data_IF_921706635833
#
_entry.id   IF_921706635833
#
_cell.length_a   1.000
_cell.length_b   1.000
_cell.length_c   1.000
_cell.angle_alpha   90.00
_cell.angle_beta   90.00
_cell.angle_gamma   90.00
#
_symmetry.space_group_name_H-M   'P 1'
#
loop_
_entity.id
_entity.type
_entity.pdbx_description
1 polymer ?
#
# COMPACT_ATOMS: atom_id res chain seq x y z
N UNK A 1 1.14 29.60 -20.45
CA UNK A 1 2.08 28.54 -21.75
C UNK A 1 1.49 27.04 -21.99
N UNK A 2 0.83 26.33 -22.84
CA UNK A 2 0.53 25.05 -22.62
C UNK A 2 0.62 24.79 -24.36
N UNK A 3 1.65 23.56 -24.16
CA UNK A 3 2.12 23.29 -25.67
C UNK A 3 0.65 22.01 -26.45
N UNK A 4 0.40 21.52 -27.24
CA UNK A 4 -0.52 20.96 -27.74
C UNK A 4 0.63 20.22 -29.00
N UNK A 5 -0.43 19.14 -30.12
CA UNK A 5 -0.04 18.51 -31.04
C UNK A 5 0.17 19.29 -32.44
N UNK A 6 -0.25 20.46 -32.26
CA UNK A 6 0.07 21.65 -33.09
C UNK A 6 0.08 23.11 -32.65
N UNK A 7 1.29 23.76 -33.27
CA UNK A 7 1.25 25.02 -32.53
C UNK A 7 0.07 26.19 -33.14
N UNK A 8 0.04 27.73 -32.76
CA UNK A 8 -1.59 28.76 -32.78
C UNK A 8 -1.24 28.61 -34.65
N UNK A 9 0.44 28.68 -34.85
CA UNK A 9 0.44 28.66 -36.96
C UNK A 9 0.17 27.01 -37.15
N UNK A 10 -0.14 26.26 -36.68
CA UNK A 10 -0.70 24.98 -37.27
C UNK A 10 0.90 24.05 -37.79
N UNK A 11 1.74 24.99 -37.29
CA UNK A 11 2.86 24.06 -37.43
C UNK A 11 2.99 22.70 -36.57
N UNK A 12 3.57 21.72 -36.58
CA UNK A 12 4.09 20.75 -35.92
C UNK A 12 4.75 20.36 -35.10
N UNK A 13 4.69 20.30 -33.91
CA UNK A 13 5.79 20.51 -33.08
C UNK A 13 6.50 18.76 -32.59
N UNK A 14 7.12 18.67 -32.07
CA UNK A 14 7.80 17.53 -31.47
C UNK A 14 6.50 16.50 -31.08
N UNK A 15 5.54 16.76 -30.18
CA UNK A 15 4.31 15.86 -29.74
C UNK A 15 3.65 15.33 -30.52
N UNK A 16 3.47 15.88 -32.04
CA UNK A 16 2.56 15.22 -33.18
C UNK A 16 3.82 14.30 -33.74
N UNK A 17 4.60 14.22 -34.29
CA UNK A 17 5.71 13.35 -34.25
C UNK A 17 6.21 12.22 -33.78
N UNK A 18 6.21 12.34 -32.33
CA UNK A 18 6.33 11.48 -31.26
C UNK A 18 5.06 10.35 -31.64
N UNK A 19 3.26 10.99 -31.62
CA UNK A 19 2.27 10.55 -31.28
C UNK A 19 2.12 9.93 -32.74
N UNK A 20 2.90 10.52 -34.08
CA UNK A 20 2.22 9.77 -35.20
C UNK A 20 3.04 8.51 -35.52
N UNK A 21 4.19 8.38 -34.56
CA UNK A 21 5.44 6.66 -34.80
C UNK A 21 4.87 6.38 -33.75
N UNK A 22 4.17 6.57 -33.06
CA UNK A 22 2.96 5.29 -31.75
C UNK A 22 2.46 4.49 -32.34
N UNK A 23 1.31 5.83 -33.04
CA UNK A 23 0.62 5.07 -33.83
C UNK A 23 1.04 4.49 -35.18
N UNK A 24 2.19 4.25 -35.51
CA UNK A 24 2.21 3.32 -36.70
C UNK A 24 2.52 2.07 -35.80
N UNK A 25 3.57 2.33 -34.66
CA UNK A 25 3.97 0.90 -34.02
C UNK A 25 2.46 0.53 -33.49
N UNK A 26 1.26 0.89 -33.23
CA UNK A 26 0.18 0.43 -32.71
C UNK A 26 -0.67 -0.31 -33.86
N UNK A 27 -0.08 -0.06 -34.94
CA UNK A 27 -1.37 -0.28 -36.22
C UNK A 27 -0.60 -2.24 -36.70
N UNK A 28 0.47 -2.32 -36.42
CA UNK A 28 1.47 -3.46 -36.73
C UNK A 28 1.56 -4.27 -35.24
N UNK A 29 1.26 -4.13 -34.64
CA UNK A 29 1.42 -4.80 -33.38
C UNK A 29 0.17 -5.35 -33.00
N UNK A 30 -0.16 -6.90 -32.26
CA UNK A 30 -0.81 -7.30 -32.02
C UNK A 30 -1.27 -6.97 -30.10
N UNK A 31 -1.79 -6.47 -29.54
CA UNK A 31 -1.89 -6.43 -28.02
C UNK A 31 -2.52 -7.28 -27.50
N UNK A 32 -1.73 -7.91 -25.96
CA UNK A 32 -2.31 -8.74 -25.22
C UNK A 32 -3.12 -7.69 -24.93
N UNK A 33 -4.69 -8.53 -24.17
CA UNK A 33 -5.72 -7.86 -23.65
C UNK A 33 -5.19 -7.62 -21.64
N UNK A 34 -5.46 -6.66 -21.51
CA UNK A 34 -4.91 -6.37 -19.63
C UNK A 34 -5.37 -8.13 -19.06
N UNK A 35 -4.38 -8.16 -18.00
CA UNK A 35 -4.46 -9.30 -17.16
C UNK A 35 -4.87 -8.70 -16.08
N UNK A 36 -4.68 -9.24 -15.24
CA UNK A 36 -5.13 -8.75 -13.66
C UNK A 36 -3.81 -9.00 -13.42
N UNK A 37 -2.91 -8.40 -12.48
CA UNK A 37 -1.78 -7.46 -12.12
C UNK A 37 -1.36 -8.78 -10.84
N UNK A 38 -0.45 -8.85 -10.83
CA UNK A 38 0.52 -9.28 -8.84
C UNK A 38 -0.09 -9.56 -7.71
N UNK A 39 -0.42 -8.08 -7.65
CA UNK A 39 -1.03 -7.65 -6.32
C UNK A 39 -1.84 -6.39 -6.79
N UNK A 40 -2.39 -6.45 -5.53
CA UNK A 40 -3.82 -5.00 -5.24
C UNK A 40 -3.25 -4.35 -4.13
N UNK A 41 -3.67 -3.29 -4.30
CA UNK A 41 -3.50 -1.87 -3.53
C UNK A 41 -4.85 -1.28 -3.43
N UNK A 42 -5.11 -1.44 -2.07
CA UNK A 42 -6.58 -0.73 -1.60
C UNK A 42 -6.46 0.78 -2.00
N UNK A 43 -7.20 1.32 -2.28
CA UNK A 43 -7.16 2.89 -1.98
C UNK A 43 -8.39 3.15 -2.19
N UNK A 44 -8.68 4.16 -0.81
CA UNK A 44 -10.08 5.18 -0.09
C UNK A 44 -9.92 6.74 -0.57
N UNK A 45 -10.69 7.09 -0.85
CA UNK A 45 -10.86 8.49 -0.77
C UNK A 45 -11.44 9.47 -0.05
N UNK A 46 -12.32 8.42 0.95
CA UNK A 46 -13.03 8.56 2.73
C UNK A 46 -11.80 8.57 3.10
N UNK A 47 -11.04 7.71 3.10
CA UNK A 47 -9.29 7.67 3.80
C UNK A 47 -8.41 9.11 3.59
N UNK A 48 -8.61 9.45 2.38
CA UNK A 48 -7.81 10.38 2.03
C UNK A 48 -8.50 11.98 2.26
N UNK A 49 -9.49 12.10 3.06
CA UNK A 49 -10.41 13.00 3.50
C UNK A 49 -10.37 12.63 4.84
N UNK A 50 -10.82 11.57 5.20
CA UNK A 50 -10.18 11.34 7.14
C UNK A 50 -8.94 12.27 7.15
N UNK A 51 -7.57 11.38 6.50
CA UNK A 51 -6.40 12.27 6.88
C UNK A 51 -6.08 13.52 6.25
N UNK A 52 -6.63 14.08 5.30
CA UNK A 52 -6.32 15.28 5.35
C UNK A 52 -6.66 16.26 6.40
N UNK A 53 -8.52 15.76 6.95
CA UNK A 53 -9.15 16.26 7.54
C UNK A 53 -8.28 16.13 9.50
N UNK A 54 -7.71 15.24 9.94
CA UNK A 54 -6.95 15.09 10.84
C UNK A 54 -5.20 14.19 10.58
N UNK A 55 -4.76 15.18 10.26
CA UNK A 55 -3.26 14.38 9.55
C UNK A 55 -2.31 13.90 10.81
N UNK A 56 -2.63 14.76 11.99
CA UNK A 56 -1.39 14.70 12.91
C UNK A 56 -0.26 14.77 12.95
N UNK A 57 0.52 14.44 12.08
CA UNK A 57 1.95 14.83 11.75
C UNK A 57 1.68 15.91 10.18
N UNK A 58 2.37 16.79 10.00
CA UNK A 58 2.52 17.39 8.56
C UNK A 58 3.40 17.09 7.82
N UNK A 59 3.69 15.64 8.31
CA UNK A 59 4.66 14.81 6.57
C UNK A 59 3.25 13.56 6.14
N UNK A 60 2.26 13.05 7.66
CA UNK A 60 1.23 12.39 7.10
C UNK A 60 0.65 12.66 6.42
N UNK A 61 0.93 12.16 4.91
CA UNK A 61 0.15 12.30 3.53
C UNK A 61 -0.38 10.93 3.07
N UNK A 62 -1.77 10.59 3.09
CA UNK A 62 -2.22 9.30 2.80
C UNK A 62 -2.20 8.64 1.59
N UNK A 63 -2.15 10.13 0.50
CA UNK A 63 -1.77 9.74 -1.29
C UNK A 63 -0.28 9.45 -1.40
N UNK A 64 0.37 10.11 -0.75
CA UNK A 64 2.32 9.69 -0.62
C UNK A 64 1.84 8.80 -0.39
N UNK A 65 1.78 8.09 1.22
CA UNK A 65 1.91 6.66 1.59
C UNK A 65 1.62 5.83 0.67
N UNK A 66 0.56 5.55 -0.43
CA UNK A 66 0.15 4.85 -1.41
C UNK A 66 1.35 5.02 -2.44
N UNK A 67 1.57 6.39 -3.13
CA UNK A 67 2.35 6.23 -3.83
C UNK A 67 3.79 5.72 -3.39
N UNK A 68 4.19 5.89 -2.18
CA UNK A 68 5.68 5.07 -1.81
C UNK A 68 5.41 3.87 -2.14
N UNK A 69 4.59 2.95 -1.67
CA UNK A 69 4.22 1.71 -1.49
C UNK A 69 4.04 1.70 -3.23
N UNK A 70 2.99 1.97 -3.86
CA UNK A 70 3.22 1.57 -5.29
C UNK A 70 4.92 2.21 -5.73
N UNK A 71 5.41 3.07 -5.85
CA UNK A 71 6.57 2.70 -5.94
C UNK A 71 7.49 1.67 -5.73
N UNK A 72 7.54 1.02 -4.41
CA UNK A 72 7.98 0.24 -3.93
C UNK A 72 7.72 -1.18 -4.75
N UNK A 73 6.49 -1.61 -4.48
CA UNK A 73 6.16 -2.17 -6.14
C UNK A 73 6.38 -2.30 -7.46
N UNK A 74 6.15 -1.67 -7.65
CA UNK A 74 6.80 -1.29 -9.04
C UNK A 74 8.58 -1.39 -9.50
N UNK A 75 9.18 -1.10 -8.49
CA UNK A 75 10.85 -1.12 -8.42
C UNK A 75 10.94 -2.50 -8.28
N UNK A 76 9.96 -3.20 -7.71
CA UNK A 76 10.28 -4.50 -7.72
C UNK A 76 9.47 -5.33 -9.30
N UNK A 77 9.04 -4.57 -10.09
CA UNK A 77 8.54 -4.84 -11.68
C UNK A 77 7.51 -5.97 -11.04
N UNK A 78 6.27 -5.42 -10.30
CA UNK A 78 4.73 -6.11 -9.95
C UNK A 78 4.17 -4.91 -11.02
N UNK A 79 2.86 -5.52 -11.60
CA UNK A 79 1.94 -4.87 -11.88
C UNK A 79 0.72 -4.95 -10.86
N UNK A 80 0.93 -3.87 -10.70
CA UNK A 80 -0.10 -3.28 -9.36
C UNK A 80 -1.65 -3.21 -10.12
N UNK A 81 -2.83 -3.65 -9.60
CA UNK A 81 -4.24 -3.19 -9.52
C UNK A 81 -4.58 -2.17 -8.19
N UNK A 82 -5.48 -1.31 -8.47
CA UNK A 82 -5.47 -0.51 -7.47
C UNK A 82 -7.46 -0.72 -7.73
N UNK A 83 -7.40 -1.22 -6.18
CA UNK A 83 -8.83 -1.47 -5.72
C UNK A 83 -10.01 -0.57 -4.91
N UNK A 84 -10.86 -0.27 -4.91
CA UNK A 84 -11.81 0.43 -3.74
C UNK A 84 -11.82 -0.56 -2.95
N UNK A 85 -12.49 0.38 -1.86
CA UNK A 85 -12.97 -1.02 -0.28
C UNK A 85 -14.07 -1.94 -0.88
N UNK A 86 -15.14 -1.29 -1.76
CA UNK A 86 -15.80 -2.44 -2.39
C UNK A 86 -15.25 -3.65 -3.55
N UNK A 87 -14.34 -2.97 -4.08
CA UNK A 87 -13.91 -3.63 -5.08
C UNK A 87 -13.19 -5.24 -4.34
N UNK A 88 -12.28 -4.61 -3.76
CA UNK A 88 -11.55 -5.65 -2.72
C UNK A 88 -12.50 -6.53 -1.90
N UNK A 89 -13.69 -6.30 -1.65
CA UNK A 89 -14.80 -6.76 -0.73
C UNK A 89 -15.09 -8.18 -2.05
N UNK A 90 -15.13 -8.18 -2.87
CA UNK A 90 -15.51 -9.44 -4.10
C UNK A 90 -14.14 -9.99 -4.35
N UNK A 91 -13.01 -9.10 -5.07
CA UNK A 91 -11.93 -9.38 -5.31
C UNK A 91 -10.28 -10.27 -4.56
N UNK A 92 -10.15 -9.72 -3.37
CA UNK A 92 -8.98 -10.32 -2.38
C UNK A 92 -8.39 -11.22 -2.86
N UNK A 93 -8.88 -12.79 -3.17
CA UNK A 93 -8.81 -13.62 -4.03
C UNK A 93 -8.40 -14.12 -5.36
N UNK A 94 -8.45 -12.69 -6.59
CA UNK A 94 -7.76 -12.47 -7.09
C UNK A 94 -6.18 -12.05 -7.36
N UNK A 95 -5.75 -12.32 -6.28
CA UNK A 95 -4.49 -11.81 -6.00
C UNK A 95 -3.93 -12.61 -4.88
N UNK A 96 -2.71 -12.66 -4.83
CA UNK A 96 -1.73 -13.65 -4.29
C UNK A 96 -1.02 -12.60 -2.64
N UNK A 97 -1.04 -11.29 -3.04
CA UNK A 97 -0.50 -10.26 -1.82
C UNK A 97 -1.74 -8.84 -2.22
N UNK A 98 -2.19 -8.23 -0.98
CA UNK A 98 -3.12 -7.04 -1.06
C UNK A 98 -2.32 -6.11 0.24
N UNK A 99 -1.96 -4.97 -0.30
CA UNK A 99 -2.04 -4.10 0.46
C UNK A 99 -3.34 -2.86 0.81
N UNK A 100 -3.48 -2.47 2.15
CA UNK A 100 -4.72 -1.62 2.48
C UNK A 100 -3.55 -0.46 3.62
N UNK A 101 -2.85 -0.05 3.39
CA UNK A 101 -2.47 1.49 3.93
C UNK A 101 -3.68 2.25 4.27
N UNK A 102 -3.44 2.17 5.49
CA UNK A 102 -4.64 3.72 6.11
C UNK A 102 -5.82 3.79 5.99
N UNK A 103 -6.16 2.84 5.99
CA UNK A 103 -7.83 2.94 5.55
C UNK A 103 -8.54 3.40 6.92
N UNK A 104 -9.54 4.39 6.83
CA UNK A 104 -9.49 5.30 7.90
C UNK A 104 -10.81 4.28 8.46
N UNK A 105 -11.82 3.78 7.82
CA UNK A 105 -12.75 2.44 8.43
C UNK A 105 -12.44 1.23 7.69
N UNK A 106 -12.84 0.26 8.01
CA UNK A 106 -12.75 -1.34 7.37
C UNK A 106 -14.56 -2.03 8.01
N UNK A 107 -15.71 -1.63 6.60
CA UNK A 107 -16.81 -1.66 7.24
C UNK A 107 -16.69 -3.32 7.24
N UNK A 108 -18.22 -3.80 7.55
CA UNK A 108 -18.40 -4.92 8.45
C UNK A 108 -17.99 -5.79 7.04
N UNK A 109 -18.02 -5.73 5.72
CA UNK A 109 -17.95 -6.20 4.54
C UNK A 109 -16.65 -6.66 3.97
N UNK A 110 -16.06 -5.75 4.20
CA UNK A 110 -14.47 -5.66 3.80
C UNK A 110 -13.74 -6.62 5.44
N UNK A 111 -14.22 -6.51 6.57
CA UNK A 111 -13.93 -7.51 7.13
C UNK A 111 -14.16 -8.82 7.21
N UNK A 112 -15.27 -9.13 6.87
CA UNK A 112 -15.81 -10.14 6.52
C UNK A 112 -14.94 -11.09 5.16
N UNK A 113 -14.60 -10.61 3.98
CA UNK A 113 -13.65 -10.61 2.90
C UNK A 113 -12.43 -10.96 3.35
N UNK A 114 -11.45 -9.58 3.85
CA UNK A 114 -10.96 -10.31 5.59
C UNK A 114 -10.79 -11.08 5.79
N UNK A 115 -11.85 -11.84 7.00
CA UNK A 115 -11.76 -13.11 6.84
C UNK A 115 -11.52 -14.53 6.31
N UNK A 116 -12.19 -14.41 5.55
CA UNK A 116 -12.50 -15.34 4.88
C UNK A 116 -11.30 -15.45 3.57
N UNK A 117 -10.99 -15.03 2.98
CA UNK A 117 -9.59 -14.76 2.12
C UNK A 117 -8.51 -15.43 1.87
N UNK A 118 -8.12 -16.42 0.99
CA UNK A 118 -6.73 -16.82 1.05
C UNK A 118 -5.66 -16.16 0.95
N UNK A 119 -5.48 -14.76 0.75
CA UNK A 119 -5.28 -14.13 0.34
C UNK A 119 -4.56 -13.46 1.66
N UNK A 120 -2.89 -13.29 1.45
CA UNK A 120 -1.84 -12.19 2.27
C UNK A 120 -2.50 -11.07 2.22
N UNK A 121 -2.93 -9.84 2.99
CA UNK A 121 -3.36 -8.70 3.48
C UNK A 121 -2.34 -7.72 4.53
N UNK A 122 -1.86 -7.33 3.76
CA UNK A 122 -0.85 -6.31 4.66
C UNK A 122 -2.02 -5.01 5.20
N UNK A 123 -2.16 -4.37 6.18
CA UNK A 123 -2.74 -3.86 7.36
C UNK A 123 -1.56 -2.58 6.90
N UNK A 124 -1.81 -1.22 6.92
CA UNK A 124 -0.50 -0.17 7.08
C UNK A 124 -1.18 0.55 8.44
N UNK A 125 -0.24 1.61 8.92
CA UNK A 125 -0.44 2.19 9.99
C UNK A 125 -2.11 3.13 10.03
N UNK A 126 -2.55 2.82 10.83
CA UNK A 126 -3.73 3.86 10.87
C UNK A 126 -4.96 3.12 9.93
N UNK A 127 -4.83 2.33 9.88
CA UNK A 127 -6.05 1.33 9.10
C UNK A 127 -6.68 0.82 10.34
N UNK A 128 -8.25 1.01 10.41
CA UNK A 128 -9.41 1.46 10.96
C UNK A 128 -8.92 1.96 12.45
N UNK A 129 -8.39 2.62 12.38
CA UNK A 129 -8.28 3.53 13.38
C UNK A 129 -9.34 4.74 13.66
N UNK A 130 -10.47 4.94 13.16
CA UNK A 130 -11.73 5.27 13.53
C UNK A 130 -12.77 4.82 12.82
N UNK A 131 -13.94 4.82 13.87
CA UNK A 131 -15.36 4.43 13.63
C UNK A 131 -15.90 5.26 12.09
N UNK A 132 -17.03 4.85 11.78
CA UNK A 132 -17.31 5.79 10.74
C UNK A 132 -17.90 6.94 10.90
N UNK A 133 -18.18 7.30 11.99
CA UNK A 133 -18.34 8.45 12.89
C UNK A 133 -16.98 9.26 13.02
N UNK A 134 -16.24 9.13 12.96
CA UNK A 134 -14.57 9.54 13.00
C UNK A 134 -14.22 9.74 14.44
N UNK A 135 -14.86 8.36 15.53
CA UNK A 135 -14.37 8.12 16.67
C UNK A 135 -13.09 7.03 17.21
N UNK A 136 -12.44 7.30 18.03
CA UNK A 136 -11.50 6.65 18.27
C UNK A 136 -12.38 4.94 18.85
N UNK A 137 -12.27 3.43 18.07
CA UNK A 137 -13.10 2.74 18.55
C UNK A 137 -12.61 2.41 20.01
N UNK A 138 -13.91 1.90 20.80
CA UNK A 138 -14.15 1.50 21.97
C UNK A 138 -13.35 0.49 22.48
N UNK A 139 -13.02 0.08 21.86
CA UNK A 139 -11.66 -1.32 22.25
C UNK A 139 -10.11 -0.87 21.44
N UNK A 140 -10.04 0.18 21.26
CA UNK A 140 -8.87 0.46 20.27
C UNK A 140 -8.96 0.18 18.49
N UNK A 141 -7.50 1.02 18.41
CA UNK A 141 -7.12 0.50 16.85
C UNK A 141 -6.76 -0.93 16.52
N UNK A 142 -6.55 -1.20 15.43
CA UNK A 142 -7.57 -0.84 14.45
C UNK A 142 -8.91 -1.97 15.03
N UNK A 143 -10.08 -1.40 14.67
CA UNK A 143 -11.46 -1.51 14.79
C UNK A 143 -11.39 -2.66 14.11
N UNK A 144 -11.23 -4.01 14.16
CA UNK A 144 -11.65 -5.24 13.12
C UNK A 144 -12.08 -6.23 14.21
N UNK A 145 -12.56 -7.30 13.27
CA UNK A 145 -12.97 -8.91 14.40
C UNK A 145 -11.78 -9.22 14.77
N UNK A 146 -12.50 -9.93 16.03
CA UNK A 146 -10.83 -10.42 16.93
C UNK A 146 -10.04 -11.62 16.10
N UNK A 147 -11.24 -12.41 15.51
CA UNK A 147 -10.71 -13.52 14.41
C UNK A 147 -9.04 -13.41 13.67
N UNK A 148 -9.65 -11.91 13.00
CA UNK A 148 -8.71 -11.45 12.16
C UNK A 148 -7.59 -10.29 12.68
N UNK A 149 -8.19 -9.66 14.06
CA UNK A 149 -7.10 -8.54 14.65
C UNK A 149 -5.72 -8.66 14.99
N UNK A 150 -4.58 -8.24 14.64
CA UNK A 150 -3.50 -9.19 15.03
C UNK A 150 -2.81 -8.02 16.01
N UNK A 151 -3.47 -6.74 16.09
CA UNK A 151 -2.93 -5.62 17.02
C UNK A 151 -3.63 -4.95 17.82
N UNK A 152 -3.04 -4.35 18.98
CA UNK A 152 -4.37 -3.41 19.76
C UNK A 152 -3.21 -2.24 19.82
N UNK A 153 -3.34 -1.09 19.22
CA UNK A 153 -3.28 0.04 19.03
C UNK A 153 -3.13 1.14 20.71
N UNK A 154 -1.93 0.86 21.09
CA UNK A 154 -2.09 1.91 22.66
C UNK A 154 -1.85 3.41 22.43
N UNK A 155 -0.87 3.51 21.56
CA UNK A 155 -0.38 5.01 21.37
C UNK A 155 0.29 5.00 20.06
N UNK A 156 0.29 6.57 19.34
CA UNK A 156 0.62 6.55 18.42
C UNK A 156 2.02 8.28 18.34
N UNK A 157 3.01 7.85 17.97
CA UNK A 157 3.71 8.84 17.30
C UNK A 157 3.78 9.71 16.00
N UNK A 158 3.86 10.92 15.86
CA UNK A 158 4.35 11.68 14.81
C UNK A 158 5.32 12.21 14.65
N UNK A 159 6.82 11.31 13.79
CA UNK A 159 8.10 11.66 13.74
C UNK A 159 8.75 12.74 13.34
N UNK A 160 9.25 13.88 13.42
CA UNK A 160 9.63 14.62 13.08
C UNK A 160 10.94 13.92 11.87
N UNK A 161 11.02 15.12 10.33
CA UNK A 161 11.74 14.97 9.99
C UNK A 161 13.01 14.57 10.22
N UNK A 162 13.82 13.36 9.65
CA UNK A 162 15.49 12.72 10.17
C UNK A 162 15.19 12.31 11.30
N UNK A 163 14.05 11.62 12.06
CA UNK A 163 13.85 11.03 12.87
C UNK A 163 13.64 9.92 12.19
N UNK A 164 14.70 8.59 12.18
CA UNK A 164 13.91 7.10 12.27
C UNK A 164 13.97 6.29 13.71
N UNK A 165 13.27 5.22 13.24
CA UNK A 165 13.51 3.86 14.19
C UNK A 165 13.51 3.09 13.49
N UNK A 166 14.96 2.60 13.61
CA UNK A 166 15.31 1.25 13.21
C UNK A 166 14.75 -0.05 13.47
N UNK A 167 14.04 -0.40 12.51
CA UNK A 167 13.44 -1.78 12.25
C UNK A 167 14.80 -3.24 12.30
N UNK A 168 14.75 -4.56 13.21
CA UNK A 168 15.68 -5.56 13.51
C UNK A 168 16.13 -6.07 12.21
N UNK A 169 17.28 -6.34 12.45
CA UNK A 169 17.55 -7.35 11.24
C UNK A 169 18.17 -6.73 9.43
N UNK A 170 18.59 -5.53 9.92
CA UNK A 170 18.90 -4.35 9.10
C UNK A 170 17.86 -4.21 8.09
N UNK A 171 16.45 -4.15 8.18
CA UNK A 171 15.41 -4.40 7.30
C UNK A 171 15.16 -3.10 7.47
N UNK A 172 15.57 -1.97 7.67
CA UNK A 172 14.85 -0.31 7.66
C UNK A 172 14.70 -0.25 8.52
N UNK A 173 13.81 1.15 8.22
CA UNK A 173 13.34 2.08 9.71
C UNK A 173 11.69 2.60 9.49
N UNK A 174 11.51 2.41 10.64
CA UNK A 174 10.10 3.84 10.44
C UNK A 174 10.20 5.31 10.50
N UNK A 175 9.65 5.80 9.49
CA UNK A 175 9.46 6.98 9.61
C UNK A 175 8.23 7.74 8.96
N UNK A 176 7.89 9.02 9.58
CA UNK A 176 6.80 10.10 9.99
C UNK A 176 5.46 9.70 10.94
N UNK A 177 5.51 8.11 11.20
CA UNK A 177 4.44 7.38 11.78
C UNK A 177 5.32 6.34 12.39
N UNK A 178 4.83 6.27 13.86
CA UNK A 178 4.73 5.15 14.63
C UNK A 178 3.55 5.15 15.67
N UNK A 179 3.31 3.77 15.44
CA UNK A 179 2.46 3.18 16.36
C UNK A 179 2.64 2.06 17.49
N UNK A 180 2.71 2.51 18.92
CA UNK A 180 2.48 1.58 19.82
C UNK A 180 1.70 0.20 19.97
N UNK A 181 2.28 -1.02 19.52
CA UNK A 181 0.86 -2.36 19.50
C UNK A 181 1.16 -3.02 20.22
N UNK A 182 -0.05 -3.51 20.69
CA UNK A 182 0.27 -4.80 21.81
C UNK A 182 0.11 -6.08 21.25
N UNK A 183 0.06 -7.34 20.81
CA UNK A 183 0.26 -8.10 20.08
C UNK A 183 -1.90 -8.62 20.99
N UNK A 184 -2.58 -8.66 19.63
CA UNK A 184 -3.86 -9.16 19.86
C UNK A 184 -4.15 -10.81 19.48
N UNK A 185 -4.64 -11.37 20.08
CA UNK A 185 -5.90 -13.01 20.42
C UNK A 185 -4.79 -13.45 19.22
N UNK A 186 -3.37 -13.85 19.97
CA UNK A 186 -2.31 -14.87 19.46
C UNK A 186 -1.66 -14.31 18.07
N UNK A 187 -1.32 -13.46 17.67
CA UNK A 187 -0.21 -12.82 16.32
C UNK A 187 1.09 -12.67 16.81
N UNK A 188 1.88 -13.09 16.01
CA UNK A 188 2.91 -13.22 15.97
C UNK A 188 4.35 -11.96 15.56
N UNK A 189 4.87 -11.59 16.62
CA UNK A 189 5.69 -10.77 16.23
C UNK A 189 6.78 -10.56 15.27
N UNK A 190 6.57 -10.12 14.05
CA UNK A 190 7.53 -10.98 12.48
C UNK A 190 8.69 -9.90 12.42
N UNK A 191 8.20 -8.28 12.68
CA UNK A 191 9.34 -7.66 12.77
C UNK A 191 9.15 -6.80 13.92
N UNK A 192 10.31 -6.28 14.70
CA UNK A 192 10.73 -5.38 15.94
C UNK A 192 11.48 -4.66 15.40
N UNK A 193 10.94 -3.09 16.68
CA UNK A 193 11.95 -2.12 16.52
C UNK A 193 13.20 -2.14 17.38
N UNK A 194 14.33 -1.74 17.44
CA UNK A 194 15.22 -1.54 18.03
C UNK A 194 15.03 -1.55 19.89
N UNK A 195 14.11 -0.77 20.03
CA UNK A 195 13.66 -0.43 21.61
C UNK A 195 12.18 -1.56 21.83
N UNK A 196 11.95 -2.59 20.93
CA UNK A 196 11.70 -3.76 21.47
C UNK A 196 9.99 -3.96 20.80
N UNK A 197 9.49 -2.79 20.64
CA UNK A 197 8.19 -2.91 20.10
C UNK A 197 8.24 -3.42 18.82
N UNK A 198 6.75 -4.14 18.14
CA UNK A 198 6.43 -4.23 17.58
C UNK A 198 6.39 -3.19 16.05
N UNK A 199 7.15 -3.94 14.98
CA UNK A 199 7.33 -3.00 13.49
C UNK A 199 6.14 -4.00 12.45
N UNK A 200 6.01 -4.90 12.90
CA UNK A 200 5.11 -5.78 12.17
C UNK A 200 4.28 -7.26 12.49
N UNK A 201 3.01 -6.95 13.09
CA UNK A 201 2.07 -7.96 13.58
C UNK A 201 1.53 -9.31 12.53
N UNK A 202 1.47 -10.77 13.14
CA UNK A 202 0.70 -11.30 11.61
C UNK A 202 -0.30 -12.02 12.61
N UNK A 203 -1.26 -12.39 11.81
CA UNK A 203 -2.61 -13.11 12.27
C UNK A 203 -3.30 -13.99 11.07
N UNK A 204 -2.80 -15.53 11.01
CA UNK A 204 -2.89 -15.68 9.87
C UNK A 204 -2.40 -15.14 8.82
N UNK A 205 -3.73 -14.97 7.59
CA UNK A 205 -3.26 -13.99 6.67
C UNK A 205 -3.46 -12.47 6.40
N UNK A 206 -3.49 -11.94 7.59
CA UNK A 206 -3.73 -10.58 7.96
C UNK A 206 -2.06 -9.98 8.74
N UNK A 207 -1.42 -9.19 7.89
CA UNK A 207 -0.69 -8.58 8.94
C UNK A 207 -0.75 -6.90 8.77
N UNK A 208 0.02 -6.57 10.11
CA UNK A 208 -0.34 -5.26 10.11
C UNK A 208 1.00 -4.37 10.86
N UNK A 209 1.56 -3.45 9.87
CA UNK A 209 2.60 -2.59 9.41
C UNK A 209 2.53 -1.48 11.10
N UNK A 210 3.24 -1.71 11.99
CA UNK A 210 2.89 -0.31 12.83
C UNK A 210 3.52 0.60 12.84
N UNK A 211 3.85 1.20 11.63
CA UNK A 211 4.21 2.43 11.15
C UNK A 211 4.48 2.89 9.71
N UNK A 212 5.39 3.88 9.52
CA UNK A 212 5.36 4.43 8.05
C UNK A 212 6.61 3.76 7.13
N UNK A 213 6.70 2.60 6.90
CA UNK A 213 8.02 1.93 6.53
C UNK A 213 8.84 3.25 5.69
N UNK A 214 10.31 3.41 5.90
CA UNK A 214 11.11 3.82 4.71
C UNK A 214 11.27 2.76 3.42
N UNK A 215 11.76 3.32 2.49
CA UNK A 215 12.16 2.75 1.10
C UNK A 215 12.92 1.37 1.53
N UNK A 216 13.76 0.93 2.59
CA UNK A 216 14.72 -0.37 2.74
C UNK A 216 13.26 -1.21 3.38
N UNK A 217 12.55 -0.63 4.59
CA UNK A 217 11.87 -1.13 4.97
C UNK A 217 10.39 -2.27 4.15
N UNK A 218 10.08 -1.20 3.42
CA UNK A 218 9.12 -1.10 2.31
C UNK A 218 9.73 -2.25 1.28
N UNK A 219 10.80 -2.46 0.70
CA UNK A 219 11.13 -3.33 -0.08
C UNK A 219 11.43 -4.73 0.73
N UNK A 220 12.02 -5.03 1.79
CA UNK A 220 12.27 -6.18 2.53
C UNK A 220 10.89 -6.21 2.72
N UNK A 221 9.98 -5.57 3.70
CA UNK A 221 8.47 -6.35 3.82
C UNK A 221 7.62 -7.25 2.40
N UNK A 222 8.06 -6.08 1.16
CA UNK A 222 7.27 -6.39 0.06
C UNK A 222 8.19 -7.94 -0.90
N UNK A 223 9.31 -7.69 -0.51
CA UNK A 223 9.78 -9.32 -1.51
C UNK A 223 9.46 -10.53 -0.34
N UNK A 224 9.32 -10.47 1.47
CA UNK A 224 9.43 -11.02 2.13
C UNK A 224 7.62 -11.68 1.54
N UNK A 225 6.97 -11.01 1.85
CA UNK A 225 5.59 -11.39 1.62
C UNK A 225 5.41 -12.00 0.03
N UNK A 226 6.09 -11.38 -1.00
CA UNK A 226 5.89 -12.57 -2.33
C UNK A 226 6.84 -13.46 -2.03
N UNK A 227 7.23 -13.88 -1.40
CA UNK A 227 8.33 -14.93 -1.33
C UNK A 227 7.24 -15.87 -0.85
N UNK A 228 6.98 -15.71 0.53
CA UNK A 228 5.76 -16.30 0.83
C UNK A 228 4.22 -16.81 0.44
N UNK A 229 4.28 -15.88 -0.56
CA UNK A 229 2.83 -15.82 -2.02
C UNK A 229 3.57 -15.97 -3.12
N UNK A 230 4.45 -16.98 -3.49
CA UNK A 230 5.16 -17.36 -4.52
C UNK A 230 5.16 -16.50 -6.16
N UNK A 231 5.00 -15.39 -5.21
CA UNK A 231 4.85 -14.13 -6.55
C UNK A 231 6.73 -13.89 -6.73
N UNK A 232 6.97 -14.19 -7.64
CA UNK A 232 8.37 -13.33 -8.37
C UNK A 232 8.33 -12.13 -8.14
N UNK A 233 9.73 -11.43 -7.59
CA UNK A 233 10.07 -10.05 -7.97
C UNK A 233 11.26 -9.94 -8.85
N UNK A 234 11.37 -8.85 -9.73
CA UNK A 234 12.46 -8.33 -10.27
C UNK A 234 13.10 -7.27 -9.78
N UNK A 235 14.29 -6.90 -8.98
CA UNK A 235 14.24 -5.49 -8.85
C UNK A 235 14.67 -5.08 -10.28
N UNK A 236 14.65 -3.78 -10.05
CA UNK A 236 14.70 -2.77 -11.28
C UNK A 236 15.77 -1.79 -11.29
N UNK A 237 16.50 -1.79 -12.22
CA UNK A 237 17.24 -0.21 -12.10
C UNK A 237 17.12 0.77 -11.76
N UNK A 238 17.27 1.83 -11.55
CA UNK A 238 17.08 3.32 -11.19
C UNK A 238 16.43 3.71 -12.09
N UNK A 239 14.84 4.33 -12.86
CA UNK A 239 14.59 4.57 -14.16
C UNK A 239 13.22 3.54 -14.73
N UNK A 240 13.71 2.37 -14.64
CA UNK A 240 12.99 1.22 -14.75
C UNK A 240 11.90 0.91 -14.82
N UNK A 241 10.96 0.31 -15.75
CA UNK A 241 9.90 0.07 -14.97
C UNK A 241 9.29 -0.85 -15.68
N UNK A 242 8.45 -2.02 -15.46
CA UNK A 242 8.05 -3.24 -15.93
C UNK A 242 6.46 -3.52 -15.87
N UNK A 243 5.81 -3.34 -16.44
CA UNK A 243 4.20 -3.06 -16.53
C UNK A 243 3.67 -4.74 -17.35
N UNK A 244 3.46 -5.78 -17.11
CA UNK A 244 2.50 -7.05 -17.78
C UNK A 244 1.36 -6.98 -18.15
N UNK A 245 0.70 -7.26 -19.69
CA UNK A 245 -0.63 -7.22 -20.19
C UNK A 245 -0.78 -8.98 -20.79
N UNK A 246 -1.44 -9.41 -20.90
CA UNK A 246 -1.77 -11.16 -21.46
C UNK A 246 -1.17 -11.71 -20.15
#
# INVERSE_FOLDING_TARGET
MHAGLLRPDRSRPEGFVEAQRVAGILRDADWPAASTGDVALVFDYESCWAWATQPQSENFDYFRLHLEIYKGLRQLGLSVDILSPDMACARLDDYGLVFAPGLFNCSAELSAAIAATNTRVILGPRTASKTADFQIPADMPPDLPEAIRPARITRVESLAEGLTIPVGGDAGALVVWREFAEAAGGSDMVMQTGDGHPALLRKGQVDYLCGWPDKRLLETLIRSACETAGIITRPLPSGVRLRRAG
#
